data_IF_601864463091
#
_entry.id   IF_601864463091
#
_cell.length_a   1.000
_cell.length_b   1.000
_cell.length_c   1.000
_cell.angle_alpha   90.00
_cell.angle_beta   90.00
_cell.angle_gamma   90.00
#
_symmetry.space_group_name_H-M   'P 1'
#
loop_
_entity.id
_entity.type
_entity.pdbx_description
1 polymer ?
#
# COMPACT_ATOMS: atom_id res chain seq x y z
N UNK A 1 27.28 11.10 10.62
CA UNK A 1 26.99 10.79 11.77
C UNK A 1 25.88 9.19 12.00
N UNK A 2 26.73 8.04 12.10
CA UNK A 2 26.00 7.14 12.17
C UNK A 2 24.98 7.65 13.46
N UNK A 3 23.50 6.73 13.71
CA UNK A 3 22.56 7.03 14.57
C UNK A 3 23.23 5.69 15.43
N UNK A 4 23.49 6.04 16.67
CA UNK A 4 23.70 4.97 17.55
C UNK A 4 22.97 3.53 17.37
N UNK A 5 23.50 2.15 16.95
CA UNK A 5 22.61 1.24 16.97
C UNK A 5 22.10 0.81 18.62
N UNK A 6 22.09 1.81 19.10
CA UNK A 6 21.16 1.71 20.14
C UNK A 6 19.56 2.03 20.45
N UNK A 7 19.75 3.08 19.49
CA UNK A 7 18.46 4.03 18.78
C UNK A 7 17.88 3.01 17.78
N UNK A 8 18.46 2.36 16.71
CA UNK A 8 17.80 0.95 15.63
C UNK A 8 17.42 -0.07 16.73
N UNK A 9 17.89 -0.21 17.71
CA UNK A 9 17.59 -1.67 18.35
C UNK A 9 16.40 -1.26 19.35
N UNK A 10 15.89 -0.06 20.32
CA UNK A 10 14.82 0.40 20.23
C UNK A 10 13.82 -0.02 19.46
N UNK A 11 13.93 0.69 17.93
CA UNK A 11 13.10 0.67 17.18
C UNK A 11 12.28 -0.56 17.12
N UNK A 12 13.07 -1.61 16.44
CA UNK A 12 13.00 -3.05 16.44
C UNK A 12 12.15 -3.54 17.30
N UNK A 13 12.73 -3.48 18.64
CA UNK A 13 11.93 -3.78 20.44
C UNK A 13 10.42 -3.40 19.91
N UNK A 14 10.51 -2.48 19.78
CA UNK A 14 8.55 -2.23 20.31
C UNK A 14 7.72 -2.42 18.79
N UNK A 15 8.50 -2.15 17.74
CA UNK A 15 7.87 -3.17 16.40
C UNK A 15 7.46 -4.76 16.47
N UNK A 16 8.35 -5.09 17.49
CA UNK A 16 8.70 -7.18 17.48
C UNK A 16 8.66 -7.39 18.49
N UNK A 17 7.74 -6.43 19.91
CA UNK A 17 7.81 -6.44 21.41
C UNK A 17 6.81 -7.57 21.27
N UNK A 18 7.28 -9.13 21.58
CA UNK A 18 6.06 -10.11 21.78
C UNK A 18 5.98 -10.40 23.14
N UNK A 19 6.79 -9.75 24.43
CA UNK A 19 6.36 -9.84 25.52
C UNK A 19 5.68 -8.79 26.27
N UNK A 20 5.32 -7.91 25.15
CA UNK A 20 4.31 -6.85 25.48
C UNK A 20 3.95 -6.84 24.33
N UNK A 21 2.67 -7.02 23.83
CA UNK A 21 2.53 -6.39 22.44
C UNK A 21 1.61 -5.06 22.54
N UNK A 22 1.65 -4.15 21.88
CA UNK A 22 0.30 -3.46 22.05
C UNK A 22 -0.71 -3.60 20.94
N UNK A 23 -2.08 -3.91 21.92
CA UNK A 23 -3.09 -4.23 21.67
C UNK A 23 -3.57 -2.92 21.24
N UNK A 24 -4.06 -3.16 19.87
CA UNK A 24 -5.09 -2.06 18.51
C UNK A 24 -5.95 -2.87 18.34
N UNK A 25 -7.19 -1.96 18.07
CA UNK A 25 -8.35 -2.57 17.43
C UNK A 25 -7.97 -3.51 16.23
N UNK A 26 -8.03 -4.71 16.40
CA UNK A 26 -8.00 -5.90 15.18
C UNK A 26 -9.05 -6.18 15.12
N UNK A 27 -9.78 -6.01 14.20
CA UNK A 27 -11.41 -6.78 13.48
C UNK A 27 -10.69 -8.09 12.85
N UNK A 28 -11.44 -8.94 13.42
CA UNK A 28 -11.88 -10.77 13.11
C UNK A 28 -11.88 -10.62 11.25
N UNK A 29 -10.65 -10.74 10.98
CA UNK A 29 -10.74 -10.61 9.13
C UNK A 29 -10.04 -12.09 9.09
N UNK A 30 -10.72 -12.48 7.59
CA UNK A 30 -9.66 -13.82 6.83
C UNK A 30 -8.86 -13.49 6.45
N UNK A 31 -7.23 -14.42 6.23
CA UNK A 31 -6.38 -14.40 5.64
C UNK A 31 -6.13 -13.40 4.68
N UNK A 32 -5.04 -12.96 4.49
CA UNK A 32 -5.13 -12.29 2.75
C UNK A 32 -4.73 -13.54 1.63
N UNK A 33 -5.57 -13.11 0.50
CA UNK A 33 -5.84 -13.62 -0.44
C UNK A 33 -5.04 -13.29 -1.89
N UNK A 34 -4.82 -14.41 -2.29
CA UNK A 34 -4.24 -14.05 -3.09
C UNK A 34 -4.17 -15.33 -4.06
N UNK A 35 -4.35 -14.51 -5.80
CA UNK A 35 -5.13 -15.73 -6.84
C UNK A 35 -4.22 -14.89 -8.23
N UNK A 36 -4.02 -15.95 -8.97
CA UNK A 36 -3.21 -15.22 -10.22
C UNK A 36 -4.78 -15.15 -11.15
N UNK A 37 -4.47 -14.31 -12.13
CA UNK A 37 -5.44 -14.24 -13.17
C UNK A 37 -4.68 -14.65 -14.54
N UNK A 38 -5.63 -14.33 -15.11
CA UNK A 38 -4.84 -14.58 -16.77
C UNK A 38 -4.38 -13.81 -17.30
N UNK A 39 -4.44 -12.37 -16.43
CA UNK A 39 -3.35 -11.37 -16.76
C UNK A 39 -2.23 -11.05 -16.33
N UNK A 40 -1.58 -12.45 -15.64
CA UNK A 40 -0.41 -11.94 -14.68
C UNK A 40 -0.64 -13.10 -12.94
N UNK A 41 0.50 -13.39 -12.74
CA UNK A 41 0.81 -14.11 -11.58
C UNK A 41 0.97 -13.06 -10.28
N UNK A 42 0.64 -13.26 -9.22
CA UNK A 42 0.46 -12.70 -8.06
C UNK A 42 2.27 -12.89 -7.90
N UNK A 43 2.65 -11.09 -7.65
CA UNK A 43 4.38 -11.23 -7.15
C UNK A 43 4.36 -10.08 -5.83
N UNK A 44 4.78 -10.57 -4.58
CA UNK A 44 4.86 -10.25 -3.49
C UNK A 44 6.17 -9.99 -2.84
N UNK A 45 6.90 -8.43 -2.98
CA UNK A 45 8.71 -8.94 -2.70
C UNK A 45 8.70 -8.02 -2.03
N UNK A 46 9.42 -8.04 -0.69
CA UNK A 46 9.66 -6.81 0.45
C UNK A 46 8.36 -6.59 0.82
N UNK A 47 7.25 -6.87 1.32
CA UNK A 47 5.87 -6.01 1.16
C UNK A 47 5.47 -7.02 2.36
N UNK A 48 4.04 -6.22 3.06
CA UNK A 48 3.52 -6.38 4.13
C UNK A 48 1.93 -6.85 3.85
N UNK A 49 1.44 -7.46 3.95
CA UNK A 49 -0.11 -7.61 3.23
C UNK A 49 -0.76 -8.00 4.68
N UNK A 50 -1.51 -6.86 4.96
CA UNK A 50 -2.81 -6.94 6.37
C UNK A 50 -3.72 -8.11 5.35
N UNK A 51 -4.59 -8.63 7.11
CA UNK A 51 -5.43 -9.78 6.64
C UNK A 51 -6.88 -9.22 6.40
N UNK A 52 -7.68 -9.92 5.72
CA UNK A 52 -8.78 -9.54 4.71
C UNK A 52 -8.61 -8.86 3.16
N UNK A 53 -7.17 -8.53 2.96
CA UNK A 53 -6.89 -7.82 2.13
C UNK A 53 -6.89 -9.13 0.46
N UNK A 54 -7.27 -8.40 -0.63
CA UNK A 54 -7.62 -9.54 -2.07
C UNK A 54 -6.59 -8.80 -2.72
N UNK A 55 -5.51 -9.53 -3.37
CA UNK A 55 -4.72 -9.54 -4.55
C UNK A 55 -5.18 -10.31 -5.46
N UNK A 56 -4.99 -9.59 -6.65
CA UNK A 56 -5.76 -10.28 -8.21
C UNK A 56 -4.28 -10.14 -8.94
N UNK A 57 -3.63 -11.29 -9.59
CA UNK A 57 -3.04 -11.37 -10.70
C UNK A 57 -1.85 -10.09 -10.59
N UNK A 58 -1.32 -9.75 -10.08
CA UNK A 58 -0.59 -8.61 -9.67
C UNK A 58 0.45 -8.29 -8.80
N UNK A 59 1.58 -7.15 -9.59
CA UNK A 59 2.98 -7.31 -9.17
C UNK A 59 2.87 -6.53 -7.89
N UNK A 60 3.35 -6.50 -6.58
CA UNK A 60 3.79 -5.60 -5.21
C UNK A 60 5.25 -5.66 -4.60
N UNK A 61 5.61 -4.68 -4.50
CA UNK A 61 7.39 -4.61 -4.19
C UNK A 61 7.01 -3.24 -3.35
N UNK A 62 7.94 -3.49 -2.13
CA UNK A 62 8.80 -2.62 -0.93
C UNK A 62 6.97 -2.30 -0.31
N UNK A 63 6.28 -2.45 -0.46
CA UNK A 63 4.84 -1.96 0.22
C UNK A 63 4.02 -2.35 1.23
N UNK A 64 3.23 -1.69 1.72
CA UNK A 64 2.60 -2.41 3.28
C UNK A 64 0.87 -1.65 2.49
N UNK A 65 0.14 -3.04 2.27
CA UNK A 65 -1.26 -3.20 2.01
C UNK A 65 -1.76 -3.34 3.65
N UNK A 66 -2.93 -2.45 3.93
CA UNK A 66 -3.41 -2.24 5.35
C UNK A 66 -4.44 -3.22 5.04
N UNK A 67 -5.56 -3.73 5.73
CA UNK A 67 -6.92 -4.40 5.79
C UNK A 67 -7.70 -3.72 5.04
N UNK A 68 -8.35 -4.79 4.63
CA UNK A 68 -9.48 -4.92 3.95
C UNK A 68 -8.67 -4.60 1.99
N UNK A 69 -7.86 -3.66 1.83
CA UNK A 69 -7.37 -3.65 0.68
C UNK A 69 -7.64 -4.48 -0.52
N UNK A 70 -8.25 -4.54 -2.17
CA UNK A 70 -8.41 -4.63 -2.38
C UNK A 70 -7.86 -4.50 -4.12
N UNK A 71 -7.14 -4.81 -4.55
CA UNK A 71 -6.19 -4.85 -5.86
C UNK A 71 -6.68 -6.19 -7.56
N UNK A 72 -7.04 -5.36 -7.75
CA UNK A 72 -7.41 -6.05 -8.96
C UNK A 72 -6.06 -6.64 -10.11
N UNK A 73 -6.36 -7.06 -11.28
CA UNK A 73 -5.60 -7.59 -11.89
C UNK A 73 -4.40 -6.74 -12.89
N UNK A 74 -3.49 -7.13 -13.13
CA UNK A 74 -2.31 -6.34 -13.59
C UNK A 74 -2.01 -4.76 -13.28
N UNK A 75 -2.01 -5.05 -12.04
CA UNK A 75 -1.45 -3.57 -11.26
C UNK A 75 0.31 -3.97 -11.10
N UNK A 76 0.38 -2.69 -10.93
CA UNK A 76 2.25 -2.74 -10.53
C UNK A 76 2.34 -1.74 -9.26
N UNK A 77 2.29 -2.00 -8.13
CA UNK A 77 2.95 -1.19 -6.91
C UNK A 77 3.51 -1.00 -6.47
N UNK A 78 4.45 -0.10 -6.33
CA UNK A 78 5.61 -0.42 -5.64
C UNK A 78 6.28 0.86 -4.88
N UNK A 79 7.06 0.79 -3.53
CA UNK A 79 6.87 1.65 -2.74
C UNK A 79 5.99 2.60 -2.24
N UNK A 80 4.67 1.63 -1.90
CA UNK A 80 3.26 2.16 -1.55
C UNK A 80 3.20 1.91 -0.06
N UNK A 81 1.95 2.58 0.38
CA UNK A 81 1.47 2.87 1.30
C UNK A 81 -0.06 2.80 1.51
N UNK A 82 -0.71 1.78 1.70
CA UNK A 82 -2.01 1.71 1.72
C UNK A 82 -2.88 1.53 3.18
N UNK A 83 -3.22 2.46 3.80
CA UNK A 83 -4.02 2.07 5.17
C UNK A 83 -5.02 1.06 5.08
N UNK A 84 -5.57 0.87 4.47
CA UNK A 84 -7.20 -0.14 4.76
C UNK A 84 -8.36 0.50 3.83
N UNK A 85 -8.87 -0.30 3.66
CA UNK A 85 -10.51 -0.50 2.68
C UNK A 85 -10.09 0.62 1.42
N UNK A 86 -8.72 0.21 0.70
CA UNK A 86 -8.38 1.14 -0.56
C UNK A 86 -9.15 -0.16 -1.56
N UNK A 87 -9.13 0.23 -2.61
CA UNK A 87 -10.05 -0.66 -3.90
C UNK A 87 -9.06 0.06 -4.97
N UNK A 88 -8.32 -0.76 -5.77
CA UNK A 88 -7.41 -0.75 -7.21
C UNK A 88 -8.29 -1.03 -8.12
N UNK A 89 -8.35 -0.02 -9.18
CA UNK A 89 -8.84 -0.90 -10.13
C UNK A 89 -8.17 -1.69 -11.10
N UNK A 90 -7.96 -2.24 -12.19
CA UNK A 90 -7.23 -3.15 -13.14
C UNK A 90 -6.45 -2.40 -14.08
N UNK A 91 -4.94 -2.32 -13.84
CA UNK A 91 -4.17 -2.09 -14.75
C UNK A 91 -3.47 -0.88 -13.92
N UNK A 92 -3.69 -0.67 -12.84
CA UNK A 92 -3.01 0.62 -12.35
C UNK A 92 -1.66 0.28 -11.95
N UNK A 93 -0.61 1.77 -12.31
CA UNK A 93 0.13 1.96 -11.92
C UNK A 93 0.81 2.92 -10.73
N UNK A 94 1.12 2.32 -9.28
CA UNK A 94 1.61 2.83 -8.20
C UNK A 94 2.84 3.22 -7.85
N UNK A 95 3.14 4.66 -7.51
CA UNK A 95 4.51 4.13 -7.45
C UNK A 95 4.80 5.74 -6.66
N UNK A 96 5.53 5.06 -4.96
CA UNK A 96 5.72 6.64 -4.16
C UNK A 96 4.48 6.68 -3.76
N UNK A 97 3.26 6.35 -3.10
CA UNK A 97 2.14 6.89 -2.97
C UNK A 97 1.91 6.13 -1.41
N UNK A 98 1.20 7.38 -0.60
CA UNK A 98 0.40 7.00 0.64
C UNK A 98 -0.88 7.00 0.14
N UNK A 99 -1.70 6.09 0.03
CA UNK A 99 -3.39 6.14 -0.07
C UNK A 99 -3.46 5.93 1.46
N UNK A 100 -4.56 6.81 1.62
CA UNK A 100 -5.56 6.82 2.90
C UNK A 100 -6.51 6.02 2.54
N UNK A 101 -7.28 5.61 3.89
CA UNK A 101 -8.28 4.49 4.22
C UNK A 101 -9.66 5.21 2.88
N UNK A 102 -10.62 3.97 3.11
CA UNK A 102 -11.79 4.17 1.93
C UNK A 102 -11.14 5.03 0.52
N UNK A 103 -9.94 4.66 0.05
CA UNK A 103 -10.20 5.25 -1.41
C UNK A 103 -10.47 4.39 -2.04
N UNK A 104 -10.91 4.86 -3.47
CA UNK A 104 -11.60 4.05 -5.09
C UNK A 104 -10.35 4.90 -5.72
N UNK A 105 -9.50 3.87 -6.42
CA UNK A 105 -8.87 3.75 -8.01
C UNK A 105 -9.60 3.45 -8.75
N UNK A 106 -9.74 3.84 -9.87
CA UNK A 106 -10.51 3.95 -10.94
C UNK A 106 -8.69 2.95 -11.83
N UNK A 107 -9.65 1.97 -12.69
CA UNK A 107 -9.04 0.74 -13.88
C UNK A 107 -7.81 1.87 -14.41
N UNK A 108 -6.83 1.42 -14.46
CA UNK A 108 -5.86 2.17 -15.60
C UNK A 108 -5.18 3.42 -15.05
N UNK A 109 -5.37 4.12 -13.76
CA UNK A 109 -5.11 5.02 -13.18
C UNK A 109 -3.57 4.98 -13.09
N UNK A 110 -3.08 5.77 -12.85
CA UNK A 110 -0.94 5.89 -13.06
C UNK A 110 -1.04 7.11 -12.22
N UNK A 111 -0.16 7.03 -10.49
CA UNK A 111 0.18 7.82 -10.05
C UNK A 111 1.27 8.00 -9.27
N UNK A 112 2.21 8.65 -9.60
CA UNK A 112 4.21 8.55 -8.89
C UNK A 112 4.81 8.19 -10.18
N UNK A 113 4.22 8.48 -11.24
CA UNK A 113 4.84 8.39 -12.59
C UNK A 113 5.04 9.50 -13.17
N UNK A 114 3.90 10.58 -13.39
CA UNK A 114 4.32 11.36 -13.63
C UNK A 114 4.43 12.97 -12.60
N UNK A 115 4.86 13.65 -11.69
CA UNK A 115 4.32 14.24 -10.75
C UNK A 115 4.42 15.50 -11.31
N UNK A 116 4.42 15.94 -12.48
CA UNK A 116 4.07 17.20 -12.90
C UNK A 116 2.40 17.21 -13.26
N UNK A 117 2.12 16.28 -13.33
CA UNK A 117 0.80 15.77 -13.55
C UNK A 117 -0.19 15.43 -12.07
N UNK A 118 0.40 14.65 -11.33
CA UNK A 118 0.01 14.71 -10.14
C UNK A 118 0.20 16.01 -9.02
N UNK A 119 1.29 16.60 -9.36
CA UNK A 119 0.65 17.99 -8.46
C UNK A 119 -0.24 19.00 -8.82
N UNK A 120 -0.61 18.81 -10.42
CA UNK A 120 -2.04 19.47 -10.41
C UNK A 120 -3.66 18.74 -9.41
N UNK A 121 -3.46 17.55 -8.85
CA UNK A 121 -4.38 17.16 -8.52
C UNK A 121 -4.30 16.27 -6.76
N UNK A 122 -2.86 15.99 -6.63
CA UNK A 122 -2.80 15.61 -5.47
C UNK A 122 -1.52 16.64 -5.01
N UNK A 123 -1.81 16.28 -3.51
CA UNK A 123 -0.48 16.81 -2.76
C UNK A 123 0.77 15.90 -2.85
N UNK A 124 1.84 16.42 -3.31
CA UNK A 124 3.23 15.99 -3.54
C UNK A 124 4.13 16.71 -2.97
N UNK A 125 4.53 15.82 -1.83
CA UNK A 125 6.00 15.69 -1.30
C UNK A 125 7.29 16.62 -1.94
N UNK A 126 7.88 17.25 -1.11
CA UNK A 126 9.68 17.79 -1.69
C UNK A 126 10.41 16.15 -2.23
N UNK A 127 10.14 15.58 -1.21
CA UNK A 127 10.73 13.94 -1.44
C UNK A 127 9.97 12.93 -2.84
N UNK A 128 8.98 13.68 -3.19
CA UNK A 128 8.12 12.99 -4.69
C UNK A 128 7.29 11.62 -4.23
N UNK A 129 6.36 12.12 -2.87
CA UNK A 129 5.69 11.34 -2.51
C UNK A 129 4.32 12.17 -3.03
N UNK A 130 3.58 11.25 -3.32
CA UNK A 130 2.06 11.72 -3.61
C UNK A 130 1.26 11.04 -2.71
N UNK A 131 0.23 12.02 -1.80
CA UNK A 131 -0.45 11.47 -1.04
C UNK A 131 -2.20 11.79 -1.57
N UNK A 132 -2.44 10.42 -1.37
CA UNK A 132 -4.56 10.38 -1.93
C UNK A 132 -5.09 10.67 -0.77
N UNK A 133 -6.08 11.67 0.05
CA UNK A 133 -7.19 11.49 1.33
C UNK A 133 -8.11 10.45 0.93
N UNK A 134 -8.48 10.46 2.40
CA UNK A 134 -9.13 8.98 3.35
C UNK A 134 -10.17 9.85 2.32
N UNK A 135 -11.59 8.45 1.21
CA UNK A 135 -12.47 8.64 0.40
C UNK A 135 -12.67 8.91 -0.64
N UNK A 136 -10.40 9.07 -1.12
CA UNK A 136 -10.77 9.79 -2.43
C UNK A 136 -11.14 8.93 -3.49
N UNK A 137 -11.86 9.34 -4.77
CA UNK A 137 -11.81 9.09 -5.75
C UNK A 137 -11.26 9.35 -6.70
N UNK A 138 -10.04 8.18 -7.55
CA UNK A 138 -9.14 8.80 -8.44
C UNK A 138 -9.72 7.88 -9.48
N UNK A 139 -8.95 9.10 -10.62
CA UNK A 139 -9.31 8.42 -12.35
C UNK A 139 -10.68 8.20 -12.33
N UNK A 140 -11.68 8.81 -11.91
CA UNK A 140 -13.00 8.83 -12.32
C UNK A 140 -13.74 9.98 -13.18
#
# INVERSE_FOLDING_TARGET
RRLSSAASDVYKRQLYNRKWPLHTYYPPLPPATFTDSDNGRVQIIDSLVCNGSYVRGSRIEKSVLGFRSNIASACDISQCILLGDVKVGEGCVLRRVIVDKDADIAPGTQIGVNLQEDKKHYHVSDDGIVVIPKGARVGY
#
